data_IF_785829668517
#
_entry.id   IF_785829668517
#
_cell.length_a   1.000
_cell.length_b   1.000
_cell.length_c   1.000
_cell.angle_alpha   90.00
_cell.angle_beta   90.00
_cell.angle_gamma   90.00
#
_symmetry.space_group_name_H-M   'P 1'
#
loop_
_entity.id
_entity.type
_entity.pdbx_description
1 polymer ?
#
# COMPACT_ATOMS: atom_id res chain seq x y z
N UNK A 1 -1.66 28.04 -28.31
CA UNK A 1 -0.92 27.31 -27.46
C UNK A 1 -0.97 26.81 -26.62
N UNK A 2 -1.95 26.93 -25.42
CA UNK A 2 -2.41 26.70 -24.81
C UNK A 2 -2.96 25.33 -24.66
N UNK A 3 -4.43 24.91 -25.66
CA UNK A 3 -4.33 23.41 -26.12
C UNK A 3 -3.61 22.49 -26.26
N UNK A 4 -2.16 22.56 -26.63
CA UNK A 4 -1.69 21.15 -26.98
C UNK A 4 -0.25 21.20 -26.41
N UNK A 5 -0.19 21.67 -24.89
CA UNK A 5 0.48 21.29 -23.66
C UNK A 5 -0.26 20.33 -23.01
N UNK A 6 -1.37 20.47 -22.82
CA UNK A 6 -2.41 20.20 -22.51
C UNK A 6 -2.66 18.58 -22.30
N UNK A 7 -2.46 18.28 -23.71
CA UNK A 7 -3.16 17.03 -24.47
C UNK A 7 -1.71 16.41 -24.27
N UNK A 8 -0.31 16.76 -24.35
CA UNK A 8 0.76 16.63 -24.07
C UNK A 8 1.02 15.95 -22.82
N UNK A 9 0.77 16.59 -21.89
CA UNK A 9 0.72 16.51 -20.54
C UNK A 9 -0.38 15.25 -20.01
N UNK A 10 -1.42 15.42 -20.46
CA UNK A 10 -2.54 14.05 -20.56
C UNK A 10 -1.59 12.61 -21.22
N UNK A 11 -1.44 13.11 -22.18
CA UNK A 11 -0.85 11.51 -22.69
C UNK A 11 0.02 11.07 -21.64
N UNK A 12 1.04 12.30 -21.80
CA UNK A 12 2.95 11.45 -20.32
C UNK A 12 1.79 11.01 -19.28
N UNK A 13 0.85 11.75 -18.45
CA UNK A 13 0.37 11.05 -17.46
C UNK A 13 -0.25 9.27 -17.37
N UNK A 14 -0.85 9.75 -19.09
CA UNK A 14 -1.48 8.27 -19.20
C UNK A 14 -0.36 7.07 -19.34
N UNK A 15 0.76 7.23 -20.16
CA UNK A 15 1.72 6.37 -19.66
C UNK A 15 2.19 6.14 -18.39
N UNK A 16 2.23 7.02 -17.30
CA UNK A 16 2.85 6.71 -16.22
C UNK A 16 1.56 6.31 -15.39
N UNK A 17 0.14 6.36 -16.05
CA UNK A 17 -0.86 6.05 -15.27
C UNK A 17 -1.27 4.68 -15.86
N UNK A 18 -0.75 3.93 -16.54
CA UNK A 18 -0.94 2.57 -17.56
C UNK A 18 -2.25 2.14 -18.15
N UNK A 19 -2.70 3.83 -18.19
CA UNK A 19 -4.25 3.61 -18.82
C UNK A 19 -5.08 4.17 -18.16
N UNK A 20 -5.11 3.89 -16.93
CA UNK A 20 -6.25 3.71 -15.80
C UNK A 20 -7.05 5.10 -15.83
N UNK A 21 -6.07 6.20 -16.21
CA UNK A 21 -6.97 7.21 -16.50
C UNK A 21 -7.95 7.61 -17.59
N UNK A 22 -8.12 6.59 -18.78
CA UNK A 22 -8.92 6.54 -19.79
C UNK A 22 -10.24 5.84 -19.40
N UNK A 23 -10.12 4.59 -18.42
CA UNK A 23 -10.89 4.11 -18.30
C UNK A 23 -11.53 4.86 -16.73
N UNK A 24 -10.90 5.51 -15.86
CA UNK A 24 -11.82 6.19 -15.01
C UNK A 24 -12.32 7.67 -16.11
N UNK A 25 -12.02 8.14 -16.64
CA UNK A 25 -12.97 9.36 -17.93
C UNK A 25 -14.06 8.94 -18.06
N UNK A 26 -14.10 7.38 -18.38
CA UNK A 26 -14.94 6.95 -19.56
C UNK A 26 -15.95 6.43 -18.22
N UNK A 27 -15.59 6.06 -16.64
CA UNK A 27 -16.19 5.85 -15.71
C UNK A 27 -17.03 6.78 -15.30
N UNK A 28 -16.07 7.85 -15.19
CA UNK A 28 -17.13 9.29 -14.70
C UNK A 28 -17.86 9.93 -15.63
N UNK A 29 -18.03 9.40 -17.09
CA UNK A 29 -18.42 9.79 -18.42
C UNK A 29 -19.85 9.42 -17.94
N UNK A 30 -19.99 7.84 -17.91
CA UNK A 30 -20.92 7.21 -17.91
C UNK A 30 -21.74 7.59 -16.43
N UNK A 31 -21.07 7.96 -15.11
CA UNK A 31 -22.08 8.55 -14.20
C UNK A 31 -22.28 9.79 -14.43
N UNK A 32 -21.85 11.01 -14.93
CA UNK A 32 -22.45 11.77 -15.41
C UNK A 32 -23.88 11.45 -16.08
N UNK A 33 -24.13 10.43 -16.86
CA UNK A 33 -24.81 10.37 -17.98
C UNK A 33 -26.29 9.47 -17.56
N UNK A 34 -26.15 8.69 -16.15
CA UNK A 34 -27.00 7.99 -15.54
C UNK A 34 -27.98 9.02 -14.97
N UNK A 35 -29.60 8.45 -14.73
CA UNK A 35 -30.72 8.88 -14.67
C UNK A 35 -30.55 9.39 -12.84
N UNK A 36 -31.34 10.03 -11.95
CA UNK A 36 -31.44 11.18 -10.69
C UNK A 36 -31.80 9.99 -10.25
N UNK A 37 -31.27 9.39 -9.17
CA UNK A 37 -31.86 8.21 -8.35
C UNK A 37 -30.99 6.80 -8.93
N UNK A 38 -30.37 6.12 -9.71
CA UNK A 38 -29.19 5.69 -10.00
C UNK A 38 -27.80 5.91 -9.75
N UNK A 39 -27.60 7.06 -9.16
CA UNK A 39 -26.55 7.69 -8.48
C UNK A 39 -25.57 6.61 -7.42
N UNK A 40 -26.79 5.94 -6.64
CA UNK A 40 -26.48 5.41 -5.42
C UNK A 40 -25.79 4.52 -5.45
N UNK A 41 -26.23 3.03 -6.33
CA UNK A 41 -25.06 2.23 -6.92
C UNK A 41 -24.02 2.27 -7.72
N UNK A 42 -23.66 3.18 -8.40
CA UNK A 42 -22.59 3.57 -8.66
C UNK A 42 -21.42 4.30 -7.28
N UNK A 43 -22.00 5.04 -6.36
CA UNK A 43 -21.35 5.16 -5.20
C UNK A 43 -20.61 4.03 -4.45
N UNK A 44 -21.81 3.28 -4.28
CA UNK A 44 -21.72 1.66 -3.59
C UNK A 44 -20.59 1.17 -4.36
N UNK A 45 -21.07 1.07 -5.67
CA UNK A 45 -19.58 -0.35 -6.68
C UNK A 45 -18.09 0.63 -6.36
N UNK A 46 -17.96 2.01 -6.47
CA UNK A 46 -17.10 2.51 -6.00
C UNK A 46 -16.59 2.45 -4.50
N UNK A 47 -17.12 2.60 -3.89
CA UNK A 47 -16.58 2.66 -2.28
C UNK A 47 -16.06 0.98 -2.37
N UNK A 48 -17.22 -0.10 -2.83
CA UNK A 48 -16.30 -1.54 -2.33
C UNK A 48 -15.14 -1.70 -3.64
N UNK A 49 -14.72 -1.07 -4.25
CA UNK A 49 -13.83 -0.81 -5.45
C UNK A 49 -12.43 -0.50 -4.34
N UNK A 50 -13.22 0.74 -3.85
CA UNK A 50 -11.56 1.68 -3.21
C UNK A 50 -11.07 0.66 -1.45
N UNK A 51 -12.08 0.40 -0.83
CA UNK A 51 -12.39 -0.69 0.18
C UNK A 51 -11.35 -1.72 -0.53
N UNK A 52 -11.50 -2.35 -1.52
CA UNK A 52 -10.72 -3.54 -2.19
C UNK A 52 -9.01 -2.71 -2.42
N UNK A 53 -8.91 -1.97 -3.12
CA UNK A 53 -7.72 -1.08 -3.24
C UNK A 53 -7.20 -0.57 -1.47
N UNK A 54 -7.59 0.02 -0.50
CA UNK A 54 -7.17 -0.29 0.55
C UNK A 54 -6.52 -1.06 0.93
N UNK A 55 -7.19 -2.15 1.63
CA UNK A 55 -7.30 -3.52 1.58
C UNK A 55 -5.63 -3.96 0.98
N UNK A 56 -5.51 -3.90 -0.22
CA UNK A 56 -4.26 -4.20 -1.03
C UNK A 56 -3.20 -3.57 -0.59
N UNK A 57 -3.52 -2.10 -0.25
CA UNK A 57 -2.36 -0.86 -0.45
C UNK A 57 -1.85 -1.58 1.33
N UNK A 58 -3.18 -1.77 2.12
CA UNK A 58 -2.52 -2.81 3.77
C UNK A 58 -1.82 -3.83 3.57
N UNK A 59 -2.06 -4.34 2.92
CA UNK A 59 -1.22 -5.80 2.47
C UNK A 59 0.36 -5.64 1.96
N UNK A 60 0.57 -4.87 0.71
CA UNK A 60 1.53 -4.13 0.46
C UNK A 60 2.40 -3.56 0.97
N UNK A 61 2.09 -2.69 1.93
CA UNK A 61 2.39 -2.02 2.92
C UNK A 61 3.23 -3.54 4.00
N UNK A 62 2.63 -4.20 4.86
CA UNK A 62 3.09 -4.83 5.67
C UNK A 62 3.86 -5.80 4.68
N UNK A 63 3.73 -6.83 3.25
CA UNK A 63 4.87 -7.00 2.69
C UNK A 63 6.29 -6.74 3.03
N UNK A 64 5.75 -5.41 2.22
CA UNK A 64 7.20 -4.76 2.40
C UNK A 64 8.15 -4.48 3.75
N UNK A 65 7.17 -4.03 4.86
CA UNK A 65 7.58 -4.24 6.26
C UNK A 65 8.20 -5.37 6.46
N UNK A 66 7.32 -6.67 6.67
CA UNK A 66 7.79 -7.99 6.59
C UNK A 66 9.55 -8.14 6.08
N UNK A 67 9.45 -7.72 4.37
CA UNK A 67 10.57 -8.11 3.94
C UNK A 67 12.12 -6.98 4.42
N UNK A 68 11.20 -5.84 5.02
CA UNK A 68 12.88 -4.98 5.44
C UNK A 68 12.67 -5.29 6.72
N UNK A 69 11.80 -6.38 8.07
CA UNK A 69 12.32 -6.58 8.97
C UNK A 69 12.68 -8.08 8.72
N UNK A 70 13.12 -9.07 8.00
CA UNK A 70 13.84 -9.57 7.58
C UNK A 70 15.48 -9.61 7.42
N UNK A 71 15.83 -9.35 8.81
CA UNK A 71 17.34 -9.10 9.69
C UNK A 71 18.75 -9.99 9.38
N UNK A 72 18.46 -11.03 8.27
CA UNK A 72 19.38 -11.58 7.86
C UNK A 72 20.31 -11.05 6.62
N UNK A 73 20.40 -10.08 6.51
CA UNK A 73 20.25 -9.31 5.27
C UNK A 73 22.02 -9.00 4.79
N UNK A 74 22.92 -9.72 6.01
CA UNK A 74 24.18 -9.61 5.03
C UNK A 74 24.31 -9.98 3.79
N UNK A 75 23.67 -10.80 3.26
CA UNK A 75 23.15 -11.31 1.70
C UNK A 75 22.14 -10.76 0.97
N UNK A 76 21.44 -9.85 1.28
CA UNK A 76 20.35 -9.06 0.61
C UNK A 76 21.38 -7.41 0.04
N UNK A 77 21.29 -7.57 -1.14
CA UNK A 77 21.84 -6.69 -1.86
C UNK A 77 21.17 -4.96 -1.13
N UNK A 78 21.73 -4.06 -0.87
CA UNK A 78 21.78 -2.80 -0.34
C UNK A 78 20.58 -2.05 -1.68
N UNK A 79 20.04 -2.60 -2.99
CA UNK A 79 19.60 -2.73 -3.93
C UNK A 79 18.15 -3.14 -3.39
N UNK A 80 17.87 -4.38 -2.86
CA UNK A 80 16.50 -4.98 -2.47
C UNK A 80 16.25 -4.01 -1.37
N UNK A 81 16.67 -3.57 -0.58
CA UNK A 81 16.64 -2.82 0.66
C UNK A 81 15.79 -1.35 0.24
N UNK A 82 16.59 -1.18 -0.61
CA UNK A 82 16.40 0.33 -1.30
C UNK A 82 15.08 0.64 -2.38
N UNK A 83 14.58 -0.63 -2.69
CA UNK A 83 13.45 -1.06 -3.44
C UNK A 83 12.14 -1.09 -2.84
N UNK A 84 12.38 -2.00 -1.57
CA UNK A 84 11.32 -2.04 -0.49
C UNK A 84 10.58 -1.23 0.33
N UNK A 85 11.95 -0.29 0.67
CA UNK A 85 11.82 1.13 1.25
C UNK A 85 10.92 1.83 0.18
N UNK A 86 11.26 2.21 -0.68
CA UNK A 86 10.82 3.24 -2.02
C UNK A 86 9.03 2.76 -1.86
N UNK A 87 8.82 1.46 -2.47
CA UNK A 87 7.67 0.62 -2.49
C UNK A 87 6.98 0.91 -1.36
N UNK A 88 6.89 0.85 0.18
CA UNK A 88 6.79 0.95 0.99
C UNK A 88 6.13 2.28 1.53
N UNK A 89 7.12 3.41 1.02
CA UNK A 89 6.52 4.58 0.54
C UNK A 89 5.42 5.34 -0.12
N UNK A 90 5.40 4.62 -1.31
CA UNK A 90 4.31 4.87 -2.27
C UNK A 90 3.37 3.96 -1.68
N UNK A 91 3.34 2.81 -1.11
CA UNK A 91 1.81 2.01 -0.67
C UNK A 91 1.36 3.24 -0.11
N UNK A 92 2.12 4.05 1.57
CA UNK A 92 1.71 4.28 2.14
C UNK A 92 1.23 5.73 1.27
N UNK A 93 1.60 5.92 0.36
CA UNK A 93 0.93 7.29 -0.02
C UNK A 93 0.17 7.35 -0.27
N UNK A 94 -0.76 5.93 -1.35
CA UNK A 94 -1.31 5.64 -2.22
C UNK A 94 -2.88 5.18 -0.96
N UNK A 95 -2.41 4.92 0.48
CA UNK A 95 -3.31 4.72 1.25
C UNK A 95 -3.67 5.80 2.16
N UNK A 96 -2.86 6.72 2.27
CA UNK A 96 -3.35 8.52 2.39
C UNK A 96 -3.69 9.27 1.34
N UNK A 97 -4.16 9.07 0.02
CA UNK A 97 -4.60 9.03 -1.04
C UNK A 97 -5.66 8.79 -0.88
N UNK A 98 -6.57 7.26 -0.78
CA UNK A 98 -7.55 6.58 -0.59
C UNK A 98 -8.38 6.93 0.48
N UNK A 99 -7.92 7.13 1.60
CA UNK A 99 -8.13 8.17 3.11
C UNK A 99 -8.58 9.56 2.97
N UNK A 100 -7.89 10.07 2.14
CA UNK A 100 -8.12 11.61 1.67
C UNK A 100 -9.21 11.59 0.92
N UNK A 101 -9.27 11.17 -0.03
CA UNK A 101 -10.79 11.05 -1.26
C UNK A 101 -11.43 10.72 -0.76
N UNK A 102 -11.98 9.25 0.62
CA UNK A 102 -13.16 8.98 0.44
C UNK A 102 -13.50 9.85 2.19
N UNK A 103 -12.87 10.35 2.97
CA UNK A 103 -12.99 11.37 4.15
C UNK A 103 -13.91 12.76 3.04
N UNK A 104 -13.25 13.05 2.00
CA UNK A 104 -13.31 14.06 1.25
C UNK A 104 -14.54 14.18 0.67
N UNK A 105 -14.94 12.97 0.10
CA UNK A 105 -16.30 12.58 -0.91
C UNK A 105 -17.13 12.44 0.26
N UNK A 106 -17.38 11.62 1.01
CA UNK A 106 -18.15 11.56 2.13
C UNK A 106 -18.65 12.63 3.28
N UNK A 107 -17.71 14.02 3.22
CA UNK A 107 -18.24 14.96 3.27
C UNK A 107 -19.09 15.77 2.47
N UNK A 108 -19.00 15.85 1.17
CA UNK A 108 -20.16 16.26 -0.22
C UNK A 108 -21.83 15.63 0.34
N UNK A 109 -22.59 16.77 0.52
CA UNK A 109 -23.91 16.95 0.05
C UNK A 109 -24.26 16.39 -1.26
N UNK A 110 -25.43 15.65 -1.58
CA UNK A 110 -25.92 15.07 -2.70
C UNK A 110 -26.40 16.56 -3.22
N UNK A 111 -26.55 17.52 -2.54
CA UNK A 111 -26.92 18.40 -3.91
C UNK A 111 -25.77 19.36 -4.34
N UNK A 112 -24.33 19.11 -3.55
CA UNK A 112 -23.49 19.74 -3.86
C UNK A 112 -22.58 18.78 -4.82
N UNK A 113 -22.62 17.56 -4.91
CA UNK A 113 -22.33 16.47 -6.15
C UNK A 113 -23.35 16.47 -7.21
N UNK A 114 -24.54 16.73 -7.31
CA UNK A 114 -25.23 17.42 -8.18
C UNK A 114 -25.09 18.32 -8.90
N UNK A 115 -24.93 19.73 -7.93
CA UNK A 115 -24.61 20.96 -9.04
C UNK A 115 -23.00 21.05 -9.35
N UNK A 116 -22.33 19.76 -8.82
CA UNK A 116 -21.01 20.11 -9.59
C UNK A 116 -21.15 19.07 -10.95
N UNK A 117 -22.15 18.05 -11.23
CA UNK A 117 -22.49 17.39 -12.45
C UNK A 117 -22.80 18.09 -12.89
N UNK A 118 -23.70 19.06 -12.66
CA UNK A 118 -24.76 20.04 -13.32
C UNK A 118 -23.61 20.79 -13.80
N UNK A 119 -23.21 21.38 -13.48
CA UNK A 119 -21.95 22.40 -13.40
C UNK A 119 -21.13 21.67 -14.67
N UNK A 120 -20.85 20.57 -14.64
CA UNK A 120 -19.94 20.01 -15.53
C UNK A 120 -20.56 19.87 -17.24
N UNK A 121 -22.40 19.43 -17.61
CA UNK A 121 -23.21 19.50 -18.17
C UNK A 121 -23.20 20.40 -18.81
N UNK A 122 -23.10 21.43 -18.32
CA UNK A 122 -23.24 22.79 -18.88
C UNK A 122 -21.87 23.93 -19.84
N UNK A 123 -20.55 22.85 -18.94
CA UNK A 123 -19.43 22.85 -20.13
C UNK A 123 -18.98 24.23 -19.15
N UNK A 124 -19.23 24.52 -18.53
CA UNK A 124 -19.10 25.44 -17.14
C UNK A 124 -18.26 25.05 -15.90
N UNK A 125 -17.35 23.60 -16.19
CA UNK A 125 -16.58 23.26 -15.37
C UNK A 125 -15.64 23.47 -15.96
N UNK A 126 -14.52 24.23 -15.01
CA UNK A 126 -13.12 24.69 -15.49
C UNK A 126 -11.92 23.91 -15.28
N UNK A 127 -12.92 22.67 -14.77
CA UNK A 127 -11.99 21.60 -14.14
C UNK A 127 -12.08 20.58 -15.16
N UNK A 128 -11.17 19.94 -16.10
CA UNK A 128 -11.27 19.03 -17.10
C UNK A 128 -11.51 17.27 -16.12
N UNK A 129 -12.81 16.98 -16.55
CA UNK A 129 -12.72 15.31 -16.31
C UNK A 129 -11.61 14.35 -16.20
N UNK A 130 -10.73 14.81 -17.31
CA UNK A 130 -9.28 14.27 -17.42
C UNK A 130 -8.24 14.67 -15.93
N UNK A 131 -8.73 15.49 -15.55
CA UNK A 131 -7.96 15.72 -13.98
C UNK A 131 -8.69 14.60 -12.94
N UNK A 132 -9.69 15.26 -12.33
CA UNK A 132 -10.52 14.35 -11.91
C UNK A 132 -10.46 12.56 -12.15
N UNK A 133 -10.73 12.08 -13.33
CA UNK A 133 -10.10 10.66 -13.56
C UNK A 133 -8.55 10.14 -13.00
N UNK A 134 -7.40 11.73 -13.25
CA UNK A 134 -6.24 10.96 -12.68
C UNK A 134 -6.21 11.16 -11.46
N UNK A 135 -6.78 11.80 -10.74
CA UNK A 135 -6.93 11.53 -9.17
C UNK A 135 -7.44 10.15 -9.03
N UNK A 136 -8.79 9.98 -9.45
CA UNK A 136 -9.13 8.64 -9.18
C UNK A 136 -8.34 7.11 -9.19
N UNK A 137 -7.43 7.58 -10.34
CA UNK A 137 -6.28 6.31 -10.94
C UNK A 137 -5.16 6.52 -9.96
N UNK A 138 -5.22 7.43 -9.31
CA UNK A 138 -3.63 7.20 -8.65
C UNK A 138 -3.56 6.37 -7.65
N UNK A 139 -4.57 5.93 -6.50
CA UNK A 139 -4.42 5.28 -5.41
C UNK A 139 -3.78 3.60 -6.45
N UNK A 140 -4.27 3.04 -6.87
CA UNK A 140 -4.25 1.57 -8.50
C UNK A 140 -2.48 2.15 -8.64
N UNK A 141 -2.52 2.99 -9.46
CA UNK A 141 -1.28 3.84 -9.98
C UNK A 141 0.14 3.20 -8.48
N UNK A 142 0.01 4.03 -7.56
CA UNK A 142 0.64 3.24 -6.60
C UNK A 142 0.88 2.08 -6.12
N UNK A 143 -0.49 1.67 -6.21
CA UNK A 143 -0.42 0.41 -5.37
C UNK A 143 0.63 -1.14 -6.56
N UNK A 144 0.05 -0.80 -7.92
CA UNK A 144 1.06 -1.33 -9.00
C UNK A 144 2.55 -1.04 -8.91
N UNK A 145 2.60 -0.18 -8.76
CA UNK A 145 4.27 0.64 -8.59
C UNK A 145 5.06 0.39 -7.48
N UNK A 146 4.08 0.00 -6.63
CA UNK A 146 4.72 -0.41 -4.60
C UNK A 146 4.72 -2.11 -5.05
N UNK A 147 3.53 -2.96 -5.97
CA UNK A 147 3.77 -4.18 -6.14
C UNK A 147 4.94 -4.41 -6.99
N UNK A 148 5.27 -3.78 -8.09
CA UNK A 148 6.46 -4.19 -8.76
C UNK A 148 7.42 -3.75 -8.48
N UNK A 149 7.88 -3.22 -6.88
CA UNK A 149 9.21 -2.85 -6.34
C UNK A 149 9.25 -3.77 -5.07
N UNK A 150 8.36 -4.62 -5.14
CA UNK A 150 8.28 -5.87 -3.78
C UNK A 150 9.08 -6.81 -4.59
N UNK A 151 8.26 -7.29 -6.06
CA UNK A 151 8.61 -7.98 -6.98
C UNK A 151 9.85 -7.94 -7.43
N UNK A 152 10.71 -7.10 -7.60
CA UNK A 152 12.01 -6.60 -8.28
C UNK A 152 12.80 -6.89 -7.25
N UNK A 153 12.43 -6.49 -6.12
CA UNK A 153 13.20 -6.35 -4.43
C UNK A 153 13.20 -8.11 -4.26
N UNK A 154 12.43 -8.97 -4.19
CA UNK A 154 12.42 -9.87 -4.48
C UNK A 154 12.99 -10.92 -5.33
N UNK A 155 13.27 -10.98 -6.85
CA UNK A 155 13.83 -10.97 -8.13
C UNK A 155 15.52 -10.98 -7.49
N UNK A 156 15.56 -9.79 -7.34
CA UNK A 156 17.17 -9.48 -6.67
C UNK A 156 17.48 -10.35 -5.49
N UNK A 157 16.67 -10.87 -4.80
CA UNK A 157 17.18 -11.22 -3.58
C UNK A 157 17.64 -12.92 -3.76
N UNK A 158 16.52 -13.83 -4.72
CA UNK A 158 16.52 -14.51 -5.02
C UNK A 158 18.38 -14.77 -6.03
N UNK A 159 18.67 -14.00 -6.91
CA UNK A 159 19.60 -13.64 -7.69
C UNK A 159 20.49 -13.76 -7.11
N UNK A 160 20.68 -12.61 -5.64
CA UNK A 160 21.84 -12.56 -5.30
C UNK A 160 22.07 -13.68 -4.02
N UNK A 161 20.98 -14.46 -3.30
CA UNK A 161 21.53 -15.39 -2.33
C UNK A 161 22.24 -16.47 -3.38
N UNK A 162 21.79 -17.13 -4.39
CA UNK A 162 22.69 -17.66 -5.31
C UNK A 162 23.55 -17.53 -5.97
N UNK A 163 24.43 -16.16 -5.92
CA UNK A 163 25.31 -15.98 -6.78
C UNK A 163 26.64 -15.78 -5.70
N UNK A 164 26.06 -15.19 -4.19
CA UNK A 164 27.41 -14.38 -3.21
C UNK A 164 27.56 -15.74 -2.78
N UNK A 165 27.81 -17.01 -2.46
CA UNK A 165 28.14 -18.05 -1.38
C UNK A 165 30.02 -17.74 -1.33
N UNK A 166 30.87 -16.52 -2.27
CA UNK A 166 32.09 -17.12 -1.66
C UNK A 166 32.52 -14.98 -2.43
N UNK A 167 31.80 -14.33 -1.75
CA UNK A 167 32.58 -12.70 -2.16
C UNK A 167 32.39 -11.41 -0.62
N UNK A 168 32.74 -11.22 -0.20
CA UNK A 168 33.12 -10.31 0.55
C UNK A 168 32.15 -9.33 0.11
N UNK A 169 31.10 -8.99 1.83
CA UNK A 169 30.17 -7.85 1.34
C UNK A 169 30.70 -6.66 1.53
N UNK A 170 30.36 -5.91 0.00
CA UNK A 170 31.22 -4.88 -0.24
C UNK A 170 30.26 -3.44 0.82
N UNK A 171 30.91 -2.68 1.51
CA UNK A 171 30.32 -1.79 2.23
C UNK A 171 29.49 -1.11 1.11
N UNK A 172 28.37 -1.03 1.64
CA UNK A 172 27.44 0.13 1.14
C UNK A 172 27.81 1.72 0.98
N UNK A 173 27.47 1.46 -0.31
CA UNK A 173 27.51 3.50 -0.38
C UNK A 173 26.36 3.86 -0.31
N UNK A 174 26.33 4.26 1.12
CA UNK A 174 25.10 4.87 1.77
C UNK A 174 24.17 5.88 0.86
N UNK A 175 24.76 6.67 0.09
CA UNK A 175 24.29 7.90 -0.82
C UNK A 175 23.53 7.35 -1.86
N UNK A 176 23.89 6.00 -2.49
CA UNK A 176 22.92 5.50 -3.81
C UNK A 176 21.91 4.97 -2.93
N UNK A 177 22.27 4.24 -2.17
CA UNK A 177 20.74 4.09 -1.02
C UNK A 177 20.03 4.69 -0.78
N UNK A 178 20.45 6.10 -0.19
CA UNK A 178 19.58 7.17 0.15
C UNK A 178 18.83 7.52 -1.31
N UNK A 179 19.26 7.55 -2.08
CA UNK A 179 18.69 8.22 -3.24
C UNK A 179 17.80 7.34 -3.75
N UNK A 180 18.33 5.82 -4.28
CA UNK A 180 17.10 5.01 -5.35
C UNK A 180 16.09 5.11 -4.19
N UNK A 181 16.10 4.86 -2.63
CA UNK A 181 14.99 4.41 -1.69
C UNK A 181 14.13 5.83 -1.57
N UNK A 182 14.53 7.10 -1.84
CA UNK A 182 13.95 8.36 -1.32
C UNK A 182 12.85 8.69 -2.63
N UNK A 183 13.51 8.40 -3.67
CA UNK A 183 13.34 9.17 -5.54
C UNK A 183 11.23 8.44 -5.64
N UNK A 184 11.46 7.32 -5.25
CA UNK A 184 9.60 6.89 -4.96
C UNK A 184 9.04 7.25 -3.95
N UNK A 185 9.53 7.15 -2.96
CA UNK A 185 8.90 7.53 -1.63
C UNK A 185 8.50 9.94 -2.01
N UNK A 186 9.21 10.12 -2.50
CA UNK A 186 9.14 11.71 -2.90
C UNK A 186 8.11 12.02 -4.01
N UNK A 187 7.96 10.79 -5.30
CA UNK A 187 7.04 10.90 -5.83
C UNK A 187 5.69 10.26 -5.39
N UNK A 188 5.44 9.55 -4.41
CA UNK A 188 3.98 9.20 -3.56
C UNK A 188 3.97 10.84 -2.82
N UNK A 189 4.57 11.54 -2.51
CA UNK A 189 4.41 12.53 -1.59
C UNK A 189 4.25 13.59 -2.47
N UNK A 190 4.79 13.46 -3.70
CA UNK A 190 4.48 14.72 -4.59
C UNK A 190 2.75 14.12 -5.21
N UNK A 191 2.71 12.88 -5.37
CA UNK A 191 1.45 12.45 -5.36
C UNK A 191 0.36 13.13 -4.44
N UNK A 192 0.33 12.59 -3.26
CA UNK A 192 -0.46 13.05 -2.23
C UNK A 192 -0.86 14.73 -2.18
N UNK A 193 0.54 15.52 -2.27
CA UNK A 193 0.27 16.93 -2.58
C UNK A 193 -0.58 17.22 -3.92
N UNK A 194 -0.19 16.45 -4.98
CA UNK A 194 -1.04 16.78 -5.58
C UNK A 194 -2.55 16.74 -5.96
N UNK A 195 -3.02 15.62 -5.79
CA UNK A 195 -4.59 14.65 -5.17
C UNK A 195 -4.86 16.16 -3.99
N UNK A 196 -4.67 16.55 -3.18
CA UNK A 196 -5.28 17.37 -2.18
C UNK A 196 -5.47 18.65 -2.72
N UNK A 197 -3.99 19.45 -3.84
CA UNK A 197 -4.41 20.65 -4.13
C UNK A 197 -5.96 20.52 -5.40
N UNK A 198 -5.91 19.18 -6.20
CA UNK A 198 -6.72 19.35 -7.02
C UNK A 198 -8.16 19.13 -6.18
N UNK A 199 -8.70 18.13 -5.33
CA UNK A 199 -9.79 17.69 -5.06
C UNK A 199 -10.08 19.29 -3.86
N UNK A 200 -9.39 19.81 -3.17
CA UNK A 200 -9.33 21.20 -2.24
C UNK A 200 -9.85 22.42 -3.46
N UNK A 201 -9.14 22.45 -5.24
CA UNK A 201 -9.76 23.17 -5.78
C UNK A 201 -10.76 23.04 -6.38
N UNK A 202 -11.27 21.94 -6.37
CA UNK A 202 -12.59 21.29 -6.92
C UNK A 202 -13.88 21.44 -5.67
N UNK A 203 -13.27 21.12 -4.79
CA UNK A 203 -14.11 22.29 -3.06
C UNK A 203 -14.85 23.33 -3.76
N UNK A 204 -13.33 23.93 -3.51
CA UNK A 204 -13.70 25.79 -3.52
C UNK A 204 -14.32 26.05 -4.43
N UNK A 205 -14.20 25.34 -6.05
CA UNK A 205 -14.52 26.09 -6.73
C UNK A 205 -16.72 25.58 -6.77
N UNK A 206 -16.61 24.52 -5.94
CA UNK A 206 -18.15 24.16 -5.91
C UNK A 206 -18.74 24.89 -5.06
N UNK A 207 -18.36 25.58 -4.18
CA UNK A 207 -18.50 26.67 -3.33
C UNK A 207 -18.87 26.31 -2.02
N UNK A 208 -18.37 25.07 -1.89
CA UNK A 208 -18.28 24.29 -0.57
C UNK A 208 -17.49 24.86 0.40
N UNK A 209 -17.65 26.13 0.87
CA UNK A 209 -16.60 27.09 1.48
C UNK A 209 -16.16 26.67 2.93
N UNK A 210 -17.13 25.82 3.47
CA UNK A 210 -16.81 25.66 4.91
C UNK A 210 -17.61 23.97 5.05
N UNK A 211 -17.07 22.90 5.38
CA UNK A 211 -16.82 21.91 5.90
C UNK A 211 -17.47 21.95 7.18
N UNK A 212 -18.78 22.25 8.18
CA UNK A 212 -18.92 22.40 9.32
C UNK A 212 -17.48 21.77 10.33
N UNK A 213 -16.62 21.95 11.19
CA UNK A 213 -16.04 21.68 11.66
C UNK A 213 -16.29 20.43 12.95
N UNK A 214 -17.26 20.26 12.62
CA UNK A 214 -18.26 19.22 13.80
C UNK A 214 -19.00 18.24 13.31
N UNK A 215 -18.74 18.23 11.62
CA UNK A 215 -19.07 16.99 11.08
C UNK A 215 -18.04 15.66 11.25
N UNK A 216 -16.92 15.91 11.54
CA UNK A 216 -15.26 15.26 11.98
C UNK A 216 -15.40 14.57 12.54
N UNK A 217 -16.18 14.76 13.89
CA UNK A 217 -16.74 14.10 15.31
C UNK A 217 -17.42 12.72 15.32
N UNK A 218 -18.73 12.77 14.33
CA UNK A 218 -18.95 11.51 13.70
C UNK A 218 -18.50 10.58 12.87
N UNK A 219 -17.14 11.00 12.60
CA UNK A 219 -16.23 9.91 11.58
C UNK A 219 -14.92 9.43 12.17
N UNK A 220 -15.13 8.95 13.63
CA UNK A 220 -13.81 8.69 14.08
C UNK A 220 -12.93 7.41 13.49
N UNK A 221 -12.53 8.13 12.12
CA UNK A 221 -11.45 7.10 11.63
C UNK A 221 -10.86 5.78 12.43
N UNK A 222 -10.54 6.27 13.63
CA UNK A 222 -10.03 4.98 14.31
C UNK A 222 -10.93 3.98 14.32
N UNK A 223 -12.30 4.04 14.39
CA UNK A 223 -13.20 3.33 14.76
C UNK A 223 -13.67 2.28 13.09
N UNK A 224 -13.48 3.03 12.35
CA UNK A 224 -13.55 1.99 10.45
C UNK A 224 -12.36 1.59 10.06
N UNK A 225 -11.12 1.87 10.56
CA UNK A 225 -9.97 1.21 10.40
C UNK A 225 -9.80 0.13 11.13
N UNK A 226 -10.33 -0.08 12.39
CA UNK A 226 -10.13 -0.94 13.62
C UNK A 226 -10.99 -2.51 13.28
N UNK A 227 -12.28 -1.65 12.95
CA UNK A 227 -13.47 -2.24 12.84
C UNK A 227 -13.22 -3.43 11.41
N UNK A 228 -12.55 -2.51 10.38
CA UNK A 228 -12.09 -3.51 9.47
C UNK A 228 -11.47 -4.08 9.09
N UNK A 229 -10.37 -4.00 10.15
CA UNK A 229 -9.01 -4.70 10.77
C UNK A 229 -9.65 -6.20 11.60
N UNK A 230 -10.40 -5.95 12.71
CA UNK A 230 -11.36 -6.71 13.28
C UNK A 230 -12.18 -7.58 12.78
N UNK A 231 -12.96 -7.51 11.84
CA UNK A 231 -13.87 -7.79 10.81
C UNK A 231 -12.98 -9.03 9.95
N UNK A 232 -11.85 -8.76 9.28
CA UNK A 232 -10.23 -9.26 8.45
C UNK A 232 -10.04 -10.16 9.10
N UNK A 233 -9.50 -9.94 10.73
CA UNK A 233 -8.40 -11.07 11.05
C UNK A 233 -10.17 -12.13 11.78
N UNK A 234 -11.10 -11.52 12.14
CA UNK A 234 -12.18 -12.25 12.74
C UNK A 234 -12.70 -13.24 11.93
N UNK A 235 -12.85 -12.95 10.35
CA UNK A 235 -12.94 -13.93 9.24
C UNK A 235 -11.67 -14.80 9.23
N UNK A 236 -10.88 -14.39 9.49
CA UNK A 236 -9.81 -15.13 9.13
C UNK A 236 -9.47 -16.20 10.26
N UNK A 237 -9.88 -15.90 11.71
CA UNK A 237 -10.11 -16.94 12.45
C UNK A 237 -11.39 -18.09 12.37
N UNK A 238 -12.16 -17.56 11.65
CA UNK A 238 -13.58 -18.69 11.55
C UNK A 238 -13.00 -19.32 10.80
N UNK A 239 -12.22 -19.33 9.37
CA UNK A 239 -12.17 -20.17 8.91
C UNK A 239 -11.01 -20.44 9.46
N UNK A 240 -10.21 -20.63 9.76
CA UNK A 240 -8.98 -21.85 10.55
C UNK A 240 -10.03 -22.39 11.63
N UNK A 241 -10.95 -21.94 12.21
CA UNK A 241 -11.91 -22.60 13.21
C UNK A 241 -12.40 -24.10 12.33
N UNK A 242 -12.86 -23.85 11.67
CA UNK A 242 -12.84 -25.31 10.92
C UNK A 242 -11.77 -26.36 10.28
N UNK A 243 -10.55 -25.87 10.66
CA UNK A 243 -9.23 -26.65 10.35
C UNK A 243 -8.58 -27.10 11.70
N UNK A 244 -9.26 -28.13 12.17
CA UNK A 244 -8.27 -29.17 13.53
C UNK A 244 -9.09 -30.75 13.30
N UNK A 245 -8.68 -31.10 13.86
CA UNK A 245 -7.28 -31.91 12.79
C UNK A 245 -6.92 -33.35 12.40
N UNK A 246 -6.70 -33.21 11.08
CA UNK A 246 -6.22 -34.89 10.73
C UNK A 246 -5.14 -35.20 11.62
N UNK A 247 -4.51 -34.20 12.03
CA UNK A 247 -2.98 -34.85 12.09
C UNK A 247 -2.96 -35.58 13.42
N UNK A 248 -3.95 -35.98 14.39
CA UNK A 248 -4.48 -36.36 15.70
C UNK A 248 -4.44 -37.83 15.33
N UNK A 249 -4.63 -38.55 14.42
CA UNK A 249 -4.81 -39.98 14.19
C UNK A 249 -3.45 -40.89 13.59
N UNK A 250 -2.40 -40.10 13.19
CA UNK A 250 -0.84 -41.04 12.32
C UNK A 250 0.15 -41.55 13.61
N UNK A 251 -0.42 -40.74 14.64
CA UNK A 251 0.61 -40.49 15.94
C UNK A 251 0.66 -42.21 16.39
N UNK A 252 0.00 -43.21 16.19
CA UNK A 252 -0.45 -44.25 16.54
C UNK A 252 0.46 -45.47 16.52
N UNK A 253 1.03 -45.74 15.07
CA UNK A 253 1.62 -46.73 14.63
C UNK A 253 2.91 -46.59 14.41
N UNK A 254 3.63 -45.72 15.43
CA UNK A 254 5.13 -46.29 15.81
C UNK A 254 5.99 -46.46 16.63
N UNK A 255 5.47 -47.51 17.48
CA UNK A 255 6.61 -47.85 18.47
C UNK A 255 7.72 -49.11 17.87
N UNK A 256 8.94 -48.62 17.84
CA UNK A 256 10.11 -49.60 18.02
C UNK A 256 10.57 -49.53 19.45
N UNK A 257 11.04 -50.70 20.00
CA UNK A 257 11.74 -51.28 21.15
C UNK A 257 12.88 -50.27 21.43
N UNK A 258 13.59 -49.74 22.51
CA UNK A 258 14.61 -49.58 23.13
C UNK A 258 14.69 -49.86 24.28
N UNK A 259 15.89 -50.32 24.46
CA UNK A 259 16.11 -50.79 25.98
C UNK A 259 16.69 -49.63 27.33
N UNK A 260 16.78 -50.01 28.79
CA UNK A 260 17.32 -48.60 29.25
C UNK A 260 18.78 -48.71 29.47
N UNK A 261 19.45 -47.63 28.84
CA UNK A 261 20.63 -47.41 29.63
C UNK A 261 21.03 -46.81 30.24
N UNK A 262 21.45 -47.32 32.08
CA UNK A 262 21.83 -46.58 32.93
C UNK A 262 22.79 -45.35 33.04
N UNK A 263 22.46 -44.95 34.23
CA UNK A 263 23.39 -44.17 35.13
C UNK A 263 24.58 -44.34 35.25
N UNK A 264 25.59 -42.94 34.69
CA UNK A 264 27.01 -43.25 34.95
C UNK A 264 27.20 -41.40 35.36
N UNK A 265 27.70 -41.12 36.34
CA UNK A 265 28.20 -40.23 37.15
C UNK A 265 29.15 -38.69 36.60
N UNK A 266 28.90 -37.88 37.39
CA UNK A 266 29.77 -36.55 37.09
C UNK A 266 30.84 -36.33 37.84
N UNK A 267 31.94 -36.04 37.56
CA UNK A 267 33.06 -35.94 38.42
C UNK A 267 34.49 -34.76 37.45
N UNK A 268 34.88 -33.97 38.38
CA UNK A 268 35.82 -32.95 38.31
C UNK A 268 36.12 -32.45 37.06
N UNK A 269 36.13 -30.89 37.72
CA UNK A 269 37.21 -30.18 38.63
C UNK A 269 38.36 -30.34 37.85
N UNK A 270 38.82 -28.82 38.08
CA UNK A 270 40.29 -28.37 37.87
C UNK A 270 40.75 -27.33 37.10
N UNK A 271 40.83 -25.99 37.13
CA UNK A 271 42.33 -25.32 37.97
C UNK A 271 42.26 -24.66 36.26
N UNK A 272 42.86 -23.26 36.48
CA UNK A 272 43.97 -22.80 36.38
C UNK A 272 43.77 -22.31 35.29
N UNK A 273 44.80 -21.19 34.81
CA UNK A 273 45.59 -20.34 34.81
C UNK A 273 45.64 -18.95 33.85
N UNK A 274 45.81 -17.81 34.44
CA UNK A 274 47.43 -16.86 34.12
C UNK A 274 46.97 -16.54 32.98
N UNK A 275 47.84 -15.41 32.33
CA UNK A 275 48.16 -14.25 32.71
C UNK A 275 48.71 -13.70 31.55
N UNK A 276 48.62 -12.24 31.40
CA UNK A 276 49.20 -10.98 31.23
C UNK A 276 49.81 -11.01 29.07
N UNK A 277 50.06 -10.10 28.50
CA UNK A 277 50.80 -8.99 28.39
C UNK A 277 49.99 -8.06 27.24
N UNK A 278 49.69 -6.92 27.75
CA UNK A 278 50.90 -5.65 27.92
C UNK A 278 51.72 -5.76 26.59
N UNK A 279 51.95 -5.14 25.50
CA UNK A 279 52.55 -4.09 25.09
C UNK A 279 51.57 -3.25 23.64
#
# INVERSE_FOLDING_TARGET
MAKGWRNYLWRLSNVFLLGFGHRYKERYAKYASLPIGEEQGWREENQKEWDRISVALALVIAVHAASLAISDVTLASWVCRALWYGGFGLALSGLVIISYITVSLFNLTDKEVDKAVQMHSEGRADMSLEIIASVGAMPIVLLLWSTAFVMTGLLILVFTVNYSQGAPVNAVPMRRFRILASVPTFVGVAAVIWVVIVVEGALRRAGTSHVPRDSYDKYDMTFTFNTAVDRSVQRGCDENAYVTPVTARVSRLARPNASPVGMGEPSRSGHAEQHRLTM
#
